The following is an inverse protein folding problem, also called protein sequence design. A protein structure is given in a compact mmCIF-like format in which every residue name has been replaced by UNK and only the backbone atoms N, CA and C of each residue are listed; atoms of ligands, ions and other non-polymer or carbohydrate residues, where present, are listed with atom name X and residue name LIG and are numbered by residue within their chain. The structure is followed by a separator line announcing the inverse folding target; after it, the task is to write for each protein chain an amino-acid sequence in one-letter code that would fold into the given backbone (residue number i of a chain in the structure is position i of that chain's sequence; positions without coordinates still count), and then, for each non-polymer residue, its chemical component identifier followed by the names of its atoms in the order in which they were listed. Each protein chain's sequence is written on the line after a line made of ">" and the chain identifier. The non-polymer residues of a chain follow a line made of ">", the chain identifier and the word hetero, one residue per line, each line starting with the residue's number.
data_IF_688659885566
#
_entry.id   IF_688659885566
#
_cell.length_a   1.000
_cell.length_b   1.000
_cell.length_c   1.000
_cell.angle_alpha   90.00
_cell.angle_beta   90.00
_cell.angle_gamma   90.00
#
_symmetry.space_group_name_H-M   'P 1'
#
loop_
_entity.id
_entity.type
_entity.pdbx_description
1 polymer ?
#
# COMPACT_ATOMS: atom_id res chain seq x y z
N UNK A 1 4.76 -16.87 -8.37
CA UNK A 1 3.05 -16.91 -8.54
C UNK A 1 2.81 -16.30 -7.23
N UNK A 2 3.08 -16.26 -5.84
CA UNK A 2 2.75 -15.51 -4.52
C UNK A 2 3.26 -14.03 -4.75
N UNK A 3 4.55 -14.11 -5.34
CA UNK A 3 4.82 -12.52 -5.76
C UNK A 3 3.47 -11.76 -5.98
N UNK A 4 3.07 -12.27 -7.63
CA UNK A 4 1.86 -12.09 -8.66
C UNK A 4 0.87 -11.69 -7.83
N UNK A 5 -0.06 -12.61 -6.70
CA UNK A 5 -0.60 -12.47 -5.63
C UNK A 5 -0.58 -11.00 -4.98
N UNK A 6 0.72 -10.61 -4.59
CA UNK A 6 0.52 -9.86 -3.86
C UNK A 6 1.32 -8.04 -4.90
N UNK A 7 1.43 -8.27 -5.71
CA UNK A 7 1.78 -7.10 -6.21
C UNK A 7 0.21 -6.85 -7.43
N UNK A 8 -0.57 -7.70 -7.28
CA UNK A 8 -2.13 -7.52 -7.46
C UNK A 8 -2.68 -6.67 -6.14
N UNK A 9 -2.63 -7.44 -4.78
CA UNK A 9 -3.20 -6.84 -4.10
C UNK A 9 -2.35 -5.11 -3.86
N UNK A 10 -1.41 -5.20 -4.07
CA UNK A 10 -0.34 -3.63 -4.10
C UNK A 10 -1.28 -3.21 -4.89
N UNK A 11 -1.68 -3.24 -6.13
CA UNK A 11 -2.61 -3.01 -7.00
C UNK A 11 -3.55 -2.19 -6.52
N UNK A 12 -4.36 -3.12 -5.84
CA UNK A 12 -5.94 -2.73 -5.48
C UNK A 12 -5.30 -1.52 -4.45
N UNK A 13 -4.64 -2.04 -3.64
CA UNK A 13 -4.32 -0.76 -1.98
C UNK A 13 -3.95 0.63 -2.81
N UNK A 14 -3.17 0.53 -3.82
CA UNK A 14 -3.16 1.72 -4.38
C UNK A 14 -4.27 2.98 -5.28
N UNK A 15 -4.79 1.87 -5.98
CA UNK A 15 -6.20 2.11 -6.44
C UNK A 15 -7.34 2.61 -5.87
N UNK A 16 -7.40 1.88 -4.45
CA UNK A 16 -8.16 2.47 -3.17
C UNK A 16 -8.52 3.77 -3.06
N UNK A 17 -9.86 4.21 -3.49
CA UNK A 17 -10.06 5.69 -2.89
C UNK A 17 -10.04 5.77 -1.22
N UNK A 18 -9.91 7.53 -0.97
CA UNK A 18 -9.48 7.69 0.61
C UNK A 18 -10.45 6.16 1.70
N UNK A 19 -11.73 6.35 1.48
CA UNK A 19 -12.43 5.58 2.46
C UNK A 19 -12.33 3.95 1.75
N UNK A 20 -11.98 3.58 0.91
CA UNK A 20 -11.53 2.56 0.50
C UNK A 20 -10.24 1.00 1.44
N UNK A 21 -11.89 0.54 1.27
CA UNK A 21 -10.64 -1.34 2.64
C UNK A 21 -10.76 -2.13 1.45
N UNK A 22 -9.39 -2.98 1.66
CA UNK A 22 -8.84 -4.12 1.29
C UNK A 22 -9.39 -4.93 2.56
N UNK A 23 -10.27 -5.99 2.06
CA UNK A 23 -10.10 -7.13 2.87
C UNK A 23 -8.71 -7.94 2.88
N UNK A 24 -8.96 -8.67 4.06
CA UNK A 24 -7.52 -9.68 4.44
C UNK A 24 -8.18 -10.80 3.72
N UNK A 25 -8.96 -11.15 3.45
CA UNK A 25 -9.50 -12.46 2.26
C UNK A 25 -9.30 -12.08 0.99
N UNK A 26 -9.40 -10.68 0.67
CA UNK A 26 -9.36 -10.53 -1.28
C UNK A 26 -7.92 -10.42 -1.08
N UNK A 27 -7.20 -10.00 -0.40
CA UNK A 27 -5.25 -9.99 -0.33
C UNK A 27 -4.69 -11.00 -0.46
N UNK A 28 -5.16 -12.44 -0.33
CA UNK A 28 -4.89 -13.61 -0.34
C UNK A 28 -5.64 -14.49 -1.21
N UNK A 29 -6.60 -13.78 -1.85
CA UNK A 29 -6.83 -14.87 -2.75
C UNK A 29 -6.11 -15.71 -3.86
N UNK A 30 -5.75 -16.97 -3.87
CA UNK A 30 -5.05 -17.50 -4.87
C UNK A 30 -3.66 -17.56 -4.19
N UNK A 31 -3.15 -17.30 -2.70
CA UNK A 31 -2.09 -17.41 -2.53
C UNK A 31 -1.88 -18.99 -1.91
N UNK A 32 -0.54 -19.68 -3.01
CA UNK A 32 -0.43 -20.79 -2.68
C UNK A 32 0.38 -21.11 -1.57
N UNK A 33 0.29 -21.34 -0.66
CA UNK A 33 0.75 -21.85 1.02
C UNK A 33 2.06 -23.11 0.53
N UNK A 34 1.99 -24.12 -0.28
CA UNK A 34 3.03 -24.70 -0.57
C UNK A 34 4.31 -24.17 -1.16
N UNK A 35 4.13 -22.87 -1.49
CA UNK A 35 5.42 -21.97 -1.96
C UNK A 35 5.77 -21.68 -0.92
N UNK A 36 5.56 -21.56 0.56
CA UNK A 36 6.09 -20.54 1.35
C UNK A 36 6.97 -22.11 2.45
N UNK A 37 8.01 -22.50 1.96
CA UNK A 37 8.76 -23.76 2.13
C UNK A 37 9.48 -23.33 3.44
N UNK A 38 10.00 -21.91 3.79
CA UNK A 38 10.71 -21.15 4.74
C UNK A 38 9.51 -21.10 6.09
N UNK A 39 8.48 -20.97 5.74
CA UNK A 39 7.54 -20.88 6.79
C UNK A 39 6.88 -22.43 7.63
N UNK A 40 6.58 -22.57 6.42
CA UNK A 40 6.28 -24.46 6.65
C UNK A 40 7.05 -25.07 7.63
N UNK A 41 8.67 -24.88 7.05
CA UNK A 41 10.04 -25.42 7.97
C UNK A 41 9.61 -25.56 9.49
N UNK A 42 9.35 -24.32 10.20
CA UNK A 42 9.58 -23.57 11.25
C UNK A 42 7.43 -23.95 11.76
N UNK A 43 6.52 -24.89 11.14
CA UNK A 43 5.49 -25.02 11.70
C UNK A 43 5.74 -26.51 12.54
N UNK A 44 5.29 -26.28 13.88
CA UNK A 44 4.70 -28.53 14.26
C UNK A 44 3.97 -28.75 13.50
N UNK A 45 4.61 -30.49 12.68
CA UNK A 45 3.79 -30.97 12.38
C UNK A 45 2.37 -31.10 12.94
N UNK A 46 1.58 -31.41 12.10
CA UNK A 46 -0.36 -31.63 12.99
C UNK A 46 -1.09 -31.37 12.04
N UNK A 47 -2.12 -31.61 11.84
CA UNK A 47 -3.21 -31.92 11.50
C UNK A 47 -4.15 -30.40 11.10
N UNK A 48 -3.66 -29.77 11.63
CA UNK A 48 -4.31 -27.85 11.88
C UNK A 48 -2.84 -27.29 10.85
N UNK A 49 -1.56 -27.56 10.51
CA UNK A 49 -0.79 -27.41 10.13
C UNK A 49 -0.76 -26.57 8.90
N UNK A 50 -1.63 -27.03 7.93
CA UNK A 50 -2.28 -26.24 7.09
C UNK A 50 -2.76 -24.85 7.04
N UNK A 51 -4.20 -24.89 7.72
CA UNK A 51 -4.83 -23.76 8.23
C UNK A 51 -3.89 -22.66 9.08
N UNK A 52 -2.98 -23.16 9.84
CA UNK A 52 -2.41 -22.01 10.30
C UNK A 52 -0.92 -21.41 9.36
N UNK A 53 -0.50 -22.02 8.76
CA UNK A 53 0.03 -21.71 7.61
C UNK A 53 -0.58 -20.21 6.46
N UNK A 54 -1.82 -21.10 6.39
CA UNK A 54 -2.42 -20.13 5.41
C UNK A 54 -2.71 -18.88 6.53
N UNK A 55 -3.01 -19.20 7.73
CA UNK A 55 -3.65 -17.61 8.31
C UNK A 55 -1.84 -16.99 8.66
N UNK A 56 -0.97 -17.28 8.63
CA UNK A 56 0.02 -16.87 9.02
C UNK A 56 0.91 -15.97 7.93
N UNK A 57 0.40 -16.52 6.38
CA UNK A 57 0.99 -15.99 5.16
C UNK A 57 -0.15 -14.79 5.14
N UNK A 58 -1.72 -14.98 5.65
CA UNK A 58 -2.32 -13.89 5.13
C UNK A 58 -2.08 -12.82 6.47
N UNK A 59 -1.47 -12.93 7.27
CA UNK A 59 -1.36 -12.25 8.34
C UNK A 59 -0.02 -11.29 7.63
N UNK A 60 1.38 -12.13 6.95
CA UNK A 60 2.23 -11.62 6.73
C UNK A 60 1.99 -10.29 5.39
N UNK A 61 0.96 -10.94 4.47
CA UNK A 61 0.82 -10.10 3.34
C UNK A 61 -0.01 -8.48 3.49
N UNK A 62 -1.03 -8.82 4.99
CA UNK A 62 -1.32 -7.98 5.46
C UNK A 62 -0.61 -6.83 6.04
N UNK A 63 0.71 -7.04 6.83
CA UNK A 63 1.72 -6.59 7.32
C UNK A 63 2.59 -6.10 6.44
N UNK A 64 2.55 -6.49 5.41
CA UNK A 64 3.45 -6.11 4.43
C UNK A 64 2.84 -4.82 3.22
N UNK A 65 1.22 -4.86 3.10
CA UNK A 65 0.32 -3.62 3.00
C UNK A 65 0.53 -2.72 3.38
N UNK A 66 0.13 -2.96 4.76
CA UNK A 66 -0.43 -1.66 5.67
C UNK A 66 0.83 -1.33 5.99
N UNK A 67 2.21 -1.84 6.89
CA UNK A 67 2.86 -1.13 7.14
C UNK A 67 4.20 -1.19 6.12
N UNK A 68 4.46 -1.82 4.96
CA UNK A 68 5.41 -1.77 4.33
C UNK A 68 5.21 -0.83 2.79
N UNK A 69 4.22 -1.20 2.31
CA UNK A 69 3.55 -0.44 1.05
C UNK A 69 3.09 0.85 1.52
N UNK A 70 2.42 0.98 2.61
CA UNK A 70 2.01 2.13 3.13
C UNK A 70 3.17 3.37 3.48
N UNK A 71 3.77 2.73 4.25
CA UNK A 71 5.31 3.51 4.90
C UNK A 71 5.98 3.92 3.45
N UNK A 72 6.32 3.16 2.40
CA UNK A 72 7.05 3.50 1.19
C UNK A 72 6.25 4.46 0.43
N UNK A 73 4.87 4.38 0.44
CA UNK A 73 4.22 5.66 -0.55
C UNK A 73 4.33 6.97 0.32
N UNK A 74 4.21 6.67 1.94
CA UNK A 74 4.00 8.13 2.41
C UNK A 74 5.52 8.72 2.55
N UNK A 75 6.76 7.97 2.34
CA UNK A 75 7.92 8.43 2.24
C UNK A 75 8.56 8.58 0.91
N UNK A 76 7.70 8.75 0.21
CA UNK A 76 8.15 9.04 -1.87
C UNK A 76 6.91 10.07 -1.47
N UNK A 77 5.85 10.12 -1.76
CA UNK A 77 4.86 10.73 -2.17
C UNK A 77 3.46 11.45 -1.48
N UNK A 78 3.53 12.66 -1.84
CA UNK A 78 2.59 13.17 -1.16
C UNK A 78 0.92 12.85 -1.76
N UNK A 79 0.29 12.42 -1.30
CA UNK A 79 -0.90 12.14 -1.34
C UNK A 79 -2.20 12.70 -0.90
N UNK A 80 -3.18 13.13 -2.09
CA UNK A 80 -3.95 13.89 -2.01
C UNK A 80 -5.06 13.80 -2.68
N UNK A 81 -6.81 14.41 -2.47
CA UNK A 81 -7.95 14.23 -3.23
C UNK A 81 -7.82 15.33 -4.26
N UNK A 82 -8.46 15.44 -5.51
CA UNK A 82 -9.01 16.51 -6.22
C UNK A 82 -10.33 16.77 -6.06
N UNK A 83 -10.54 18.20 -5.30
CA UNK A 83 -11.87 18.56 -5.54
C UNK A 83 -12.69 18.36 -6.92
N UNK A 84 -13.64 18.03 -7.21
CA UNK A 84 -14.63 17.68 -8.29
C UNK A 84 -14.19 15.96 -8.93
N UNK A 85 -13.33 15.49 -8.03
CA UNK A 85 -13.03 14.37 -8.92
C UNK A 85 -13.61 13.07 -7.99
N UNK A 86 -14.57 13.06 -6.99
CA UNK A 86 -15.19 11.92 -5.63
C UNK A 86 -13.73 11.23 -5.06
N UNK A 87 -13.82 10.26 -4.46
CA UNK A 87 -13.25 9.95 -3.29
C UNK A 87 -11.42 9.24 -4.35
N UNK A 88 -11.30 9.80 -4.94
CA UNK A 88 -9.74 8.97 -6.03
C UNK A 88 -8.68 9.40 -5.18
N UNK A 89 -7.64 9.01 -4.86
CA UNK A 89 -6.51 9.08 -4.57
C UNK A 89 -5.66 9.59 -5.33
N UNK A 90 -4.69 11.28 -5.02
CA UNK A 90 -3.73 11.07 -6.33
C UNK A 90 -1.97 11.20 -5.36
N UNK A 91 -0.82 11.04 -6.50
CA UNK A 91 -0.07 10.66 -5.41
C UNK A 91 1.09 11.37 -6.34
N UNK A 92 1.57 12.33 -5.59
CA UNK A 92 2.48 13.31 -6.26
C UNK A 92 3.76 13.22 -5.81
N UNK A 93 5.31 12.19 -6.58
CA UNK A 93 6.39 12.74 -5.59
C UNK A 93 6.60 13.68 -5.12
N UNK A 94 7.53 13.65 -4.04
CA UNK A 94 7.86 14.44 -3.17
C UNK A 94 8.53 15.95 -3.69
N UNK A 95 9.45 15.34 -4.52
CA UNK A 95 10.25 16.29 -5.58
C UNK A 95 9.19 17.11 -6.77
N UNK A 96 8.46 16.51 -6.70
CA UNK A 96 7.24 17.40 -7.61
C UNK A 96 6.70 18.41 -6.87
N UNK A 97 5.70 18.04 -5.83
CA UNK A 97 5.12 18.16 -4.90
C UNK A 97 5.89 19.74 -4.37
N UNK A 98 7.17 19.59 -3.65
CA UNK A 98 7.92 20.81 -3.16
C UNK A 98 7.95 21.57 -4.30
N UNK A 99 8.22 21.60 -5.73
CA UNK A 99 8.51 22.45 -6.69
C UNK A 99 6.97 23.19 -7.15
N UNK A 100 5.79 22.41 -7.15
CA UNK A 100 4.63 23.38 -6.73
C UNK A 100 4.70 24.29 -5.44
N UNK A 101 4.61 23.44 -4.49
CA UNK A 101 4.87 24.81 -2.72
C UNK A 101 5.18 25.48 -3.26
N UNK A 102 6.19 25.72 -3.71
CA UNK A 102 7.71 26.83 -3.85
C UNK A 102 7.19 27.78 -4.87
N UNK A 103 6.02 27.29 -5.90
CA UNK A 103 5.68 28.26 -7.35
C UNK A 103 4.58 28.69 -6.34
N UNK A 104 3.55 27.97 -5.17
CA UNK A 104 2.68 28.89 -5.20
C UNK A 104 2.89 29.95 -4.21
N UNK A 105 3.85 29.84 -3.15
CA UNK A 105 4.60 30.45 -2.21
C UNK A 105 4.67 31.89 -3.01
N UNK A 106 5.62 32.05 -4.50
CA UNK A 106 6.29 32.85 -5.26
C UNK A 106 4.88 33.90 -5.59
N UNK A 107 4.26 33.23 -5.95
CA UNK A 107 2.87 33.89 -6.61
C UNK A 107 2.19 34.44 -5.12
N UNK A 108 1.99 34.33 -4.40
CA UNK A 108 1.78 34.49 -3.39
C UNK A 108 2.43 35.57 -2.00
N UNK A 109 3.86 35.74 -2.47
CA UNK A 109 4.69 36.32 -1.67
C UNK A 109 4.14 37.91 -2.23
N UNK A 110 3.20 39.11 -1.72
CA UNK A 110 2.84 40.25 -2.28
C UNK A 110 4.20 40.84 -3.05
N UNK A 111 4.67 41.32 -4.01
CA UNK A 111 5.35 42.39 -4.23
C UNK A 111 5.51 43.61 -3.22
N UNK A 112 5.64 43.73 -1.98
CA UNK A 112 5.88 44.73 -1.16
C UNK A 112 7.53 45.02 -1.24
N UNK A 113 7.94 45.91 -2.20
CA UNK A 113 9.53 46.41 -2.16
C UNK A 113 8.67 47.33 -2.80
N UNK A 114 9.02 48.99 -2.01
CA UNK A 114 9.53 50.19 -1.74
C UNK A 114 9.53 50.45 -3.09
#
# INVERSE_FOLDING_TARGET
>A
HNEGVFNRAVRQYITLGRHGTLAVRQCCEGLQTDGCRWLRAKLPAGPNRHQLLQRLVCRLMAFLLERVAAALIRSAFYCTEREGHGHTVFFYPHAVWGRVQRLVLQQHVPHHTA
#
